data_IF_649570601913
#
_entry.id   IF_649570601913
#
_cell.length_a   1.000
_cell.length_b   1.000
_cell.length_c   1.000
_cell.angle_alpha   90.00
_cell.angle_beta   90.00
_cell.angle_gamma   90.00
#
_symmetry.space_group_name_H-M   'P 1'
#
loop_
_entity.id
_entity.type
_entity.pdbx_description
1 polymer ?
#
# COMPACT_ATOMS: atom_id res chain seq x y z
N UNK A 1 1.73 8.91 0.38
CA UNK A 1 2.71 8.63 -0.56
C UNK A 1 2.39 7.85 -1.66
N UNK A 2 1.38 6.75 -1.03
CA UNK A 2 0.61 5.70 -1.96
C UNK A 2 -0.51 6.57 -2.93
N UNK A 3 -1.65 6.84 -2.13
CA UNK A 3 -2.46 7.81 -2.79
C UNK A 3 -2.01 8.57 -4.36
N UNK A 4 -0.78 9.56 -3.37
CA UNK A 4 -0.14 10.32 -4.70
C UNK A 4 0.51 9.59 -6.14
N UNK A 5 1.32 8.47 -5.55
CA UNK A 5 1.76 7.75 -6.74
C UNK A 5 0.24 7.40 -7.05
N UNK A 6 -1.00 6.38 -6.84
CA UNK A 6 -2.23 6.41 -7.88
C UNK A 6 -2.70 7.60 -8.84
N UNK A 7 -2.65 9.04 -7.89
CA UNK A 7 -2.95 9.83 -8.91
C UNK A 7 -1.92 10.24 -9.58
N UNK A 8 -0.97 9.81 -9.44
CA UNK A 8 0.07 10.11 -10.43
C UNK A 8 0.13 9.33 -12.15
N UNK A 9 -0.32 8.19 -11.35
CA UNK A 9 -0.60 6.91 -12.11
C UNK A 9 -1.55 7.48 -13.20
N UNK A 10 -2.88 7.94 -12.68
CA UNK A 10 -4.61 8.13 -13.49
C UNK A 10 -3.91 9.79 -14.26
N UNK A 11 -3.04 10.98 -13.92
CA UNK A 11 -3.06 11.45 -14.37
C UNK A 11 -1.59 11.36 -15.73
N UNK A 12 -0.87 10.71 -15.91
CA UNK A 12 -0.36 9.83 -16.55
C UNK A 12 -1.17 9.33 -17.63
N UNK A 13 -1.82 8.57 -17.15
CA UNK A 13 -2.71 7.56 -17.78
C UNK A 13 -3.67 8.45 -18.95
N UNK A 14 -4.61 9.51 -17.93
CA UNK A 14 -4.79 10.30 -18.47
C UNK A 14 -3.98 11.32 -19.49
N UNK A 15 -3.05 11.57 -19.89
CA UNK A 15 -2.53 12.28 -20.35
C UNK A 15 -2.10 11.49 -21.73
N UNK A 16 -1.88 10.33 -21.44
CA UNK A 16 -1.47 9.40 -22.66
C UNK A 16 -3.17 9.19 -23.51
N UNK A 17 -4.25 9.14 -23.37
CA UNK A 17 -5.57 9.25 -23.97
C UNK A 17 -5.52 10.58 -25.02
N UNK A 18 -4.72 11.79 -23.81
CA UNK A 18 -5.08 13.40 -24.74
C UNK A 18 -3.76 13.43 -25.77
N UNK A 19 -2.67 13.26 -25.37
CA UNK A 19 -0.96 13.15 -26.09
C UNK A 19 -0.56 12.36 -26.28
N UNK A 20 -0.99 10.96 -26.02
CA UNK A 20 -0.69 10.07 -26.57
C UNK A 20 -0.53 9.82 -28.23
N UNK A 21 1.16 8.79 -28.60
CA UNK A 21 1.08 8.49 -29.82
C UNK A 21 0.98 7.49 -29.94
N UNK A 22 0.35 7.26 -31.23
CA UNK A 22 -0.18 5.65 -31.82
C UNK A 22 0.45 4.91 -32.33
N UNK A 23 0.97 3.60 -31.47
CA UNK A 23 2.23 2.46 -32.16
C UNK A 23 1.10 1.44 -32.81
N UNK A 24 1.28 0.66 -33.72
CA UNK A 24 0.54 -0.63 -34.08
C UNK A 24 -0.75 -0.39 -33.32
N UNK A 25 -1.63 0.49 -33.83
CA UNK A 25 -2.99 0.75 -33.58
C UNK A 25 -3.31 1.27 -32.15
N UNK A 26 -2.72 1.38 -31.16
CA UNK A 26 -2.70 1.34 -29.63
C UNK A 26 -2.35 2.77 -29.34
N UNK A 27 -3.20 3.80 -28.48
CA UNK A 27 -2.76 5.03 -27.97
C UNK A 27 -2.23 4.36 -26.83
N UNK A 28 -0.80 4.72 -26.45
CA UNK A 28 -0.41 3.77 -25.05
C UNK A 28 1.04 4.64 -25.06
N UNK A 29 1.31 5.35 -25.93
CA UNK A 29 2.64 6.03 -25.72
C UNK A 29 3.05 7.42 -25.15
N UNK A 30 3.88 7.94 -24.45
CA UNK A 30 4.41 9.41 -24.42
C UNK A 30 5.92 9.56 -25.26
N UNK A 31 5.81 10.40 -25.80
CA UNK A 31 7.18 10.23 -26.24
C UNK A 31 7.46 11.98 -26.08
N UNK A 32 9.02 11.93 -25.31
CA UNK A 32 9.46 12.95 -24.63
C UNK A 32 10.85 13.27 -25.29
N UNK A 33 10.48 13.96 -26.22
CA UNK A 33 12.22 14.03 -27.39
C UNK A 33 12.69 12.74 -28.21
N UNK A 34 13.63 12.29 -27.78
CA UNK A 34 13.62 10.67 -28.00
C UNK A 34 13.66 9.77 -27.26
N UNK A 35 12.87 9.58 -25.95
CA UNK A 35 12.53 8.71 -25.20
C UNK A 35 10.92 8.54 -25.46
N UNK A 36 10.46 7.42 -25.67
CA UNK A 36 9.16 6.76 -25.19
C UNK A 36 9.21 6.04 -24.36
N UNK A 37 7.75 6.82 -23.55
CA UNK A 37 7.74 6.23 -22.66
C UNK A 37 6.67 5.38 -22.44
N UNK A 38 6.44 4.19 -21.45
CA UNK A 38 4.60 3.59 -21.67
C UNK A 38 3.88 3.88 -20.28
N UNK A 39 3.29 5.25 -19.54
CA UNK A 39 2.74 5.15 -18.29
C UNK A 39 2.17 3.87 -17.40
N UNK A 40 1.57 3.00 -18.39
CA UNK A 40 0.96 1.84 -18.06
C UNK A 40 2.44 0.93 -17.22
N UNK A 41 3.28 0.89 -17.71
CA UNK A 41 4.26 -0.19 -16.94
C UNK A 41 4.18 0.55 -16.00
N UNK A 42 4.57 1.71 -15.09
CA UNK A 42 5.05 2.38 -14.29
C UNK A 42 3.37 2.36 -12.92
N UNK A 43 2.53 2.54 -13.31
CA UNK A 43 1.44 2.19 -13.01
C UNK A 43 0.93 0.96 -12.61
N UNK A 44 1.53 0.02 -12.89
CA UNK A 44 1.43 -1.16 -12.40
C UNK A 44 1.79 -1.31 -11.25
N UNK A 45 3.27 -0.98 -10.60
CA UNK A 45 3.68 -0.84 -9.73
C UNK A 45 2.72 0.35 -8.29
N UNK A 46 2.11 1.05 -9.03
CA UNK A 46 1.23 1.93 -8.16
C UNK A 46 0.34 1.75 -7.51
N UNK A 47 -0.60 0.53 -8.85
CA UNK A 47 -2.04 0.27 -8.45
C UNK A 47 -1.20 -1.27 -7.09
N UNK A 48 -0.18 -2.31 -7.22
CA UNK A 48 0.36 -3.04 -6.94
C UNK A 48 0.30 -2.60 -5.11
N UNK A 49 0.73 -1.25 -4.74
CA UNK A 49 1.60 -0.24 -3.67
C UNK A 49 0.18 -0.18 -3.30
N UNK A 50 -0.93 0.53 -4.02
CA UNK A 50 -2.27 1.22 -3.27
C UNK A 50 -3.27 0.14 -3.11
N UNK A 51 -3.11 -0.92 -3.97
CA UNK A 51 -3.88 -1.81 -3.38
C UNK A 51 -3.47 -2.58 -1.83
N UNK A 52 -2.20 -2.88 -1.94
CA UNK A 52 -1.83 -3.47 -1.02
C UNK A 52 -2.12 -2.79 0.58
N UNK A 53 -2.06 -1.00 0.54
CA UNK A 53 -2.51 -0.27 1.21
C UNK A 53 -3.93 -0.19 1.55
N UNK A 54 -4.72 -0.57 0.50
CA UNK A 54 -6.23 -0.75 0.61
C UNK A 54 -6.40 -1.72 1.26
N UNK A 55 -6.08 -3.02 1.00
CA UNK A 55 -6.67 -4.35 1.74
C UNK A 55 -5.65 -4.32 2.99
N UNK A 56 -4.63 -3.83 3.18
CA UNK A 56 -4.11 -3.67 4.41
C UNK A 56 -5.22 -2.68 5.96
N UNK A 57 -5.52 -1.62 5.21
CA UNK A 57 -6.36 -1.01 5.89
C UNK A 57 -8.15 -1.73 6.27
N UNK A 58 -8.49 -2.20 5.25
CA UNK A 58 -9.97 -2.94 5.27
C UNK A 58 -9.64 -4.00 6.32
N UNK A 59 -8.58 -5.14 6.55
CA UNK A 59 -8.74 -5.98 7.80
C UNK A 59 -9.15 -6.97 6.79
N UNK A 60 -10.20 -7.86 7.61
CA UNK A 60 -10.93 -8.74 7.43
C UNK A 60 -12.18 -8.34 6.16
N UNK A 61 -11.47 -8.45 4.92
CA UNK A 61 -12.46 -8.40 3.44
C UNK A 61 -13.51 -9.85 3.10
N UNK A 62 -12.98 -10.48 3.95
CA UNK A 62 -13.80 -12.39 3.49
C UNK A 62 -15.20 -12.08 3.64
N UNK A 63 -15.82 -11.31 4.45
CA UNK A 63 -17.14 -11.46 4.96
C UNK A 63 -18.14 -10.76 4.21
N UNK A 64 -18.19 -9.76 3.41
CA UNK A 64 -18.50 -8.99 2.01
C UNK A 64 -18.07 -8.63 1.10
N UNK A 65 -18.67 -9.16 0.15
CA UNK A 65 -18.42 -8.47 -1.56
C UNK A 65 -18.07 -7.25 -1.87
N UNK A 66 -18.86 -6.20 -1.27
CA UNK A 66 -18.92 -5.13 -1.59
C UNK A 66 -17.59 -4.31 -0.46
N UNK A 67 -17.18 -4.83 0.77
CA UNK A 67 -15.98 -4.76 0.91
C UNK A 67 -14.68 -5.05 -0.01
N UNK A 68 -15.27 -6.35 -0.31
CA UNK A 68 -14.12 -6.62 -1.35
C UNK A 68 -13.59 -5.74 -2.49
N UNK A 69 -14.65 -5.37 -3.33
CA UNK A 69 -14.89 -4.76 -4.02
C UNK A 69 -14.73 -2.94 -4.22
N UNK A 70 -15.43 -2.23 -2.90
CA UNK A 70 -15.10 -1.00 -2.77
C UNK A 70 -13.94 -1.20 -1.19
N UNK A 71 -13.03 -0.30 -1.93
CA UNK A 71 -12.78 1.19 -2.82
C UNK A 71 -11.92 1.22 -4.04
N UNK A 72 -11.31 -0.53 -3.63
CA UNK A 72 -10.78 -0.87 -4.95
C UNK A 72 -10.36 -1.03 -6.34
N UNK A 73 -12.38 -1.10 -6.54
CA UNK A 73 -12.64 -0.81 -7.86
C UNK A 73 -12.16 0.28 -8.56
N UNK A 74 -12.17 1.49 -7.91
CA UNK A 74 -12.41 3.29 -8.07
C UNK A 74 -10.58 3.02 -8.79
N UNK A 75 -9.96 2.57 -7.87
CA UNK A 75 -8.46 2.59 -9.09
C UNK A 75 -8.07 1.82 -9.30
N UNK A 76 -8.36 0.77 -9.29
CA UNK A 76 -8.26 -0.21 -10.68
C UNK A 76 -9.09 -0.33 -11.58
N UNK A 77 -10.33 0.18 -11.45
CA UNK A 77 -11.33 0.54 -12.66
C UNK A 77 -11.02 1.45 -13.36
N UNK A 78 -10.59 2.36 -12.89
CA UNK A 78 -10.41 3.92 -13.53
C UNK A 78 -9.00 3.63 -14.54
N UNK A 79 -8.10 3.01 -14.00
CA UNK A 79 -6.69 2.78 -15.05
C UNK A 79 -7.00 1.44 -16.12
N UNK A 80 -8.07 0.42 -15.56
CA UNK A 80 -8.26 -0.19 -16.82
C UNK A 80 -9.14 0.91 -18.23
N UNK A 81 -9.80 1.09 -17.62
CA UNK A 81 -11.06 2.36 -18.61
C UNK A 81 -9.96 2.79 -19.31
N UNK A 82 -9.13 3.56 -18.69
CA UNK A 82 -8.51 4.67 -19.64
C UNK A 82 -6.95 3.98 -20.42
N UNK A 83 -6.54 2.74 -19.82
CA UNK A 83 -5.93 1.78 -21.00
C UNK A 83 -6.71 1.21 -21.83
N UNK A 84 -8.18 0.71 -21.73
CA UNK A 84 -8.91 0.44 -22.64
C UNK A 84 -9.42 1.30 -23.49
N UNK A 85 -9.38 2.35 -23.33
CA UNK A 85 -9.34 3.79 -24.23
C UNK A 85 -8.27 3.78 -24.98
N UNK A 86 -7.27 3.43 -24.56
CA UNK A 86 -6.18 3.60 -25.67
C UNK A 86 -5.73 2.61 -25.99
N UNK A 87 -6.72 1.26 -26.28
CA UNK A 87 -6.57 0.33 -26.69
C UNK A 87 -5.91 -0.65 -26.29
N UNK A 88 -5.21 -0.75 -25.22
CA UNK A 88 -4.16 -1.43 -24.77
C UNK A 88 -5.04 -2.77 -24.07
N UNK A 89 -5.41 -3.64 -24.69
CA UNK A 89 -6.14 -5.04 -23.92
C UNK A 89 -5.33 -5.83 -23.65
N UNK A 90 -3.81 -6.17 -23.55
CA UNK A 90 -2.98 -6.36 -23.33
C UNK A 90 -2.28 -6.43 -21.49
N UNK A 91 -2.25 -5.07 -21.62
CA UNK A 91 -2.05 -4.36 -20.56
C UNK A 91 -3.36 -4.62 -19.49
N UNK A 92 -4.44 -4.15 -20.08
CA UNK A 92 -5.69 -4.38 -19.34
C UNK A 92 -6.14 -5.82 -18.39
N UNK A 93 -5.77 -6.93 -19.06
CA UNK A 93 -5.79 -7.77 -18.92
C UNK A 93 -4.80 -8.26 -17.48
N UNK A 94 -3.40 -7.95 -17.64
CA UNK A 94 -2.83 -8.28 -16.78
C UNK A 94 -2.68 -7.56 -15.26
N UNK A 95 -3.89 -5.72 -15.70
CA UNK A 95 -4.50 -5.16 -14.29
C UNK A 95 -5.08 -6.45 -13.85
N UNK A 96 -6.26 -7.14 -14.27
CA UNK A 96 -7.14 -8.09 -14.24
C UNK A 96 -6.90 -9.08 -13.37
N UNK A 97 -5.31 -9.39 -13.90
CA UNK A 97 -4.49 -10.49 -12.82
C UNK A 97 -3.97 -9.64 -11.73
N UNK A 98 -3.43 -8.64 -11.62
CA UNK A 98 -3.26 -8.44 -10.90
C UNK A 98 -4.42 -8.43 -9.61
N UNK A 99 -5.45 -7.96 -10.03
CA UNK A 99 -6.64 -6.82 -8.86
C UNK A 99 -7.27 -8.48 -8.45
N UNK A 100 -6.96 -9.81 -9.14
CA UNK A 100 -7.35 -11.19 -8.81
C UNK A 100 -6.47 -11.79 -7.80
N UNK A 101 -5.63 -11.74 -7.87
CA UNK A 101 -4.29 -12.03 -7.77
C UNK A 101 -4.22 -11.73 -5.92
N UNK A 102 -4.33 -10.02 -5.90
CA UNK A 102 -4.17 -9.03 -4.44
C UNK A 102 -5.51 -9.59 -3.91
N UNK A 103 -6.54 -9.93 -4.39
CA UNK A 103 -7.90 -10.08 -4.04
C UNK A 103 -7.59 -11.47 -3.24
N UNK A 104 -7.23 -12.53 -4.05
CA UNK A 104 -7.02 -13.36 -3.20
C UNK A 104 -6.62 -13.68 -2.12
N UNK A 105 -4.82 -12.74 -2.54
CA UNK A 105 -4.00 -12.90 -0.97
C UNK A 105 -4.51 -12.14 -0.06
N UNK A 106 -5.60 -11.16 -0.17
CA UNK A 106 -6.01 -10.36 0.97
C UNK A 106 -7.27 -11.41 1.32
N UNK A 107 -7.36 -12.29 1.23
CA UNK A 107 -8.56 -13.46 1.95
C UNK A 107 -9.66 -13.01 1.16
N UNK A 108 -10.23 -12.69 -0.03
CA UNK A 108 -11.62 -12.08 -0.65
C UNK A 108 -11.96 -13.73 -0.64
N UNK A 109 -13.87 -13.75 -0.46
CA UNK A 109 -14.64 -14.98 -0.39
C UNK A 109 -14.75 -15.88 -1.73
N UNK A 110 -14.46 -17.28 -1.90
CA UNK A 110 -14.36 -18.12 -3.28
C UNK A 110 -15.95 -17.08 -3.88
N UNK A 111 -16.78 -17.03 -3.37
CA UNK A 111 -17.79 -16.34 -4.59
C UNK A 111 -17.51 -14.71 -4.89
N UNK A 112 -17.09 -13.97 -3.99
CA UNK A 112 -16.66 -12.55 -4.49
C UNK A 112 -15.40 -12.91 -5.33
N UNK A 113 -14.92 -13.66 -5.30
CA UNK A 113 -13.40 -14.11 -6.81
C UNK A 113 -14.31 -14.64 -7.89
N UNK A 114 -15.35 -15.62 -7.76
CA UNK A 114 -15.86 -15.81 -9.26
C UNK A 114 -16.72 -14.88 -9.47
N UNK A 115 -17.54 -14.21 -8.82
CA UNK A 115 -18.14 -12.92 -9.37
C UNK A 115 -17.86 -11.70 -9.78
N UNK A 116 -16.39 -11.69 -9.46
CA UNK A 116 -15.42 -10.43 -9.34
C UNK A 116 -14.92 -11.17 -11.07
N UNK A 117 -14.01 -12.13 -10.89
CA UNK A 117 -13.30 -12.66 -12.11
C UNK A 117 -14.34 -13.20 -13.07
N UNK A 118 -15.48 -13.50 -13.10
CA UNK A 118 -16.43 -13.69 -14.18
C UNK A 118 -16.79 -12.49 -14.76
N UNK A 119 -16.95 -10.99 -14.26
CA UNK A 119 -16.68 -10.02 -14.44
C UNK A 119 -15.72 -9.53 -15.54
N UNK A 120 -14.85 -9.53 -14.98
CA UNK A 120 -13.21 -9.19 -15.88
C UNK A 120 -13.44 -9.81 -16.43
N UNK A 121 -13.20 -11.41 -16.75
CA UNK A 121 -13.79 -12.32 -18.37
C UNK A 121 -14.76 -12.38 -18.99
N UNK A 122 -16.00 -11.69 -18.80
CA UNK A 122 -17.14 -10.88 -19.65
C UNK A 122 -16.70 -9.96 -20.08
N UNK A 123 -15.96 -8.91 -19.34
CA UNK A 123 -15.58 -7.65 -20.13
C UNK A 123 -14.58 -7.73 -20.88
N UNK A 124 -13.53 -8.94 -20.46
CA UNK A 124 -12.30 -9.29 -21.51
C UNK A 124 -12.60 -9.55 -23.03
N UNK A 125 -14.02 -10.75 -22.77
CA UNK A 125 -14.79 -11.57 -23.83
C UNK A 125 -15.76 -10.06 -25.15
N UNK A 126 -16.15 -8.96 -24.20
CA UNK A 126 -16.58 -8.35 -24.52
C UNK A 126 -15.52 -7.28 -25.51
N UNK A 127 -14.48 -6.97 -24.88
CA UNK A 127 -13.50 -6.21 -25.63
C UNK A 127 -13.08 -6.81 -26.37
N UNK A 128 -12.69 -8.57 -26.80
CA UNK A 128 -12.31 -9.61 -27.91
C UNK A 128 -13.28 -9.06 -28.80
N UNK A 129 -14.66 -9.33 -29.05
CA UNK A 129 -15.58 -9.44 -29.35
C UNK A 129 -15.87 -7.70 -30.08
N UNK A 130 -15.51 -6.62 -29.96
CA UNK A 130 -15.41 -5.41 -29.87
C UNK A 130 -14.50 -4.92 -31.33
N UNK A 131 -13.91 -6.00 -31.80
CA UNK A 131 -12.78 -5.60 -32.47
C UNK A 131 -12.73 -7.34 -33.32
N UNK A 132 -12.55 -6.86 -35.01
CA UNK A 132 -12.92 -7.83 -36.01
C UNK A 132 -10.90 -9.00 -35.76
N UNK A 133 -9.96 -7.63 -35.54
CA UNK A 133 -8.89 -7.81 -35.85
C UNK A 133 -8.55 -9.01 -34.45
N UNK A 134 -8.94 -8.80 -33.50
CA UNK A 134 -8.70 -9.63 -32.03
C UNK A 134 -9.49 -11.27 -32.12
N UNK A 135 -10.54 -10.67 -32.82
CA UNK A 135 -11.34 -11.98 -32.93
C UNK A 135 -10.65 -12.93 -34.11
N UNK A 136 -10.26 -12.48 -34.82
CA UNK A 136 -9.35 -12.99 -35.91
C UNK A 136 -7.84 -13.80 -35.46
N UNK A 137 -7.61 -12.98 -34.09
CA UNK A 137 -6.26 -13.86 -33.81
C UNK A 137 -6.03 -14.90 -32.85
N UNK A 138 -7.80 -14.80 -32.07
CA UNK A 138 -7.87 -15.80 -31.45
C UNK A 138 -8.39 -17.19 -31.99
N UNK A 139 -9.18 -16.90 -33.15
CA UNK A 139 -9.31 -18.30 -34.11
C UNK A 139 -7.58 -18.55 -34.47
N UNK A 140 -6.75 -17.81 -35.20
CA UNK A 140 -6.24 -17.89 -35.28
C UNK A 140 -5.02 -19.12 -34.54
N UNK A 141 -5.12 -19.42 -33.45
CA UNK A 141 -4.64 -20.30 -32.44
C UNK A 141 -4.85 -21.73 -32.97
N UNK A 142 -6.19 -22.24 -33.30
CA UNK A 142 -6.49 -23.56 -33.72
C UNK A 142 -6.89 -23.82 -35.62
N UNK A 143 -6.52 -22.69 -36.26
CA UNK A 143 -6.82 -22.73 -37.77
C UNK A 143 -5.20 -22.34 -38.19
N UNK A 144 -5.36 -22.76 -39.55
CA UNK A 144 -4.42 -22.62 -40.45
C UNK A 144 -4.70 -21.23 -40.87
N UNK A 145 -3.89 -20.30 -40.23
CA UNK A 145 -4.32 -18.85 -40.62
C UNK A 145 -3.47 -17.97 -41.67
N UNK A 146 -3.74 -17.77 -42.77
CA UNK A 146 -2.91 -17.24 -43.99
C UNK A 146 -2.87 -15.61 -43.68
N UNK A 147 -3.54 -14.80 -43.05
CA UNK A 147 -3.48 -13.99 -43.39
C UNK A 147 -2.21 -13.16 -42.56
N UNK A 148 -1.84 -11.66 -42.59
CA UNK A 148 -0.94 -11.22 -42.11
C UNK A 148 -1.30 -11.44 -40.63
N UNK A 149 -1.60 -10.99 -39.70
CA UNK A 149 -2.13 -10.85 -38.76
C UNK A 149 -1.39 -12.26 -37.66
N UNK A 150 -1.75 -13.56 -38.23
CA UNK A 150 -0.59 -14.83 -38.39
C UNK A 150 0.21 -14.82 -38.15
N UNK A 151 1.45 -14.01 -39.62
CA UNK A 151 2.48 -14.21 -39.19
C UNK A 151 3.45 -14.02 -38.30
N UNK A 152 2.87 -13.39 -37.32
CA UNK A 152 3.93 -13.16 -36.19
C UNK A 152 3.93 -14.79 -35.19
N UNK A 153 2.55 -15.06 -35.43
CA UNK A 153 2.66 -15.98 -34.35
C UNK A 153 3.11 -17.45 -35.02
N UNK A 154 2.67 -17.46 -36.36
CA UNK A 154 3.78 -18.34 -36.92
C UNK A 154 4.99 -18.45 -36.98
N UNK A 155 5.72 -17.17 -37.27
CA UNK A 155 7.56 -17.17 -36.59
C UNK A 155 7.64 -17.11 -35.64
N UNK A 156 6.82 -16.92 -34.52
CA UNK A 156 7.51 -17.28 -33.71
C UNK A 156 7.21 -18.87 -32.91
N UNK A 157 6.53 -19.57 -33.77
CA UNK A 157 6.86 -21.28 -33.63
C UNK A 157 7.64 -21.61 -34.08
N UNK A 158 8.00 -21.55 -35.67
CA UNK A 158 9.26 -21.45 -36.31
C UNK A 158 10.42 -21.09 -35.93
N UNK A 159 10.60 -20.26 -35.28
CA UNK A 159 12.03 -20.11 -34.29
C UNK A 159 12.13 -20.93 -33.03
N UNK A 160 10.72 -21.27 -32.18
CA UNK A 160 11.17 -22.06 -31.29
C UNK A 160 11.19 -23.82 -31.83
N UNK A 161 10.71 -23.83 -32.98
CA UNK A 161 10.53 -25.38 -33.72
C UNK A 161 12.32 -25.44 -34.18
N UNK A 162 12.75 -24.61 -34.80
CA UNK A 162 14.15 -24.05 -35.39
C UNK A 162 15.43 -24.27 -34.53
N UNK A 163 14.98 -24.11 -33.16
CA UNK A 163 16.01 -23.86 -32.01
C UNK A 163 16.09 -25.25 -31.74
N UNK A 164 15.76 -25.96 -31.88
CA UNK A 164 15.44 -27.72 -31.00
C UNK A 164 15.86 -27.70 -29.44
N UNK A 165 16.71 -28.86 -29.42
CA UNK A 165 17.45 -28.56 -28.30
C UNK A 165 18.10 -27.38 -27.56
N UNK A 166 19.40 -27.66 -28.37
CA UNK A 166 20.73 -27.04 -27.98
C UNK A 166 20.50 -25.33 -28.67
N UNK A 167 19.76 -25.03 -29.72
CA UNK A 167 19.72 -24.02 -30.39
C UNK A 167 20.50 -23.82 -31.78
N UNK A 168 20.58 -22.84 -33.05
CA UNK A 168 21.07 -22.77 -34.01
C UNK A 168 22.13 -21.74 -33.65
N UNK A 169 22.69 -21.44 -32.27
CA UNK A 169 23.63 -20.80 -31.93
C UNK A 169 23.86 -19.16 -31.64
N UNK A 170 24.14 -18.67 -31.15
CA UNK A 170 23.90 -16.91 -30.22
C UNK A 170 24.43 -16.35 -31.78
N UNK A 171 23.61 -15.28 -31.84
CA UNK A 171 23.44 -14.44 -33.13
C UNK A 171 22.73 -14.97 -34.68
N UNK A 172 22.36 -16.29 -34.37
CA UNK A 172 22.37 -17.27 -35.57
C UNK A 172 20.67 -17.08 -35.86
N UNK A 173 20.42 -16.74 -35.24
CA UNK A 173 18.80 -16.47 -35.43
C UNK A 173 18.19 -15.92 -36.88
N UNK A 174 17.48 -16.73 -37.79
CA UNK A 174 16.78 -16.10 -38.45
C UNK A 174 15.82 -14.95 -38.72
N UNK A 175 14.97 -15.56 -38.13
CA UNK A 175 13.79 -14.85 -37.70
C UNK A 175 13.88 -13.55 -36.64
N UNK A 176 14.51 -13.13 -36.37
CA UNK A 176 14.82 -11.53 -35.79
C UNK A 176 15.37 -10.97 -37.11
N UNK A 177 16.00 -11.02 -38.02
CA UNK A 177 15.94 -10.09 -39.54
C UNK A 177 14.39 -10.50 -40.07
N UNK A 178 14.11 -9.42 -39.98
CA UNK A 178 12.57 -9.12 -40.30
C UNK A 178 11.58 -10.34 -40.89
N UNK A 179 11.48 -11.36 -40.29
CA UNK A 179 10.67 -12.34 -40.30
C UNK A 179 9.78 -11.96 -39.12
N UNK A 180 10.14 -12.11 -38.06
CA UNK A 180 9.47 -11.93 -36.86
C UNK A 180 9.22 -10.12 -36.53
N UNK A 181 7.92 -9.44 -36.76
CA UNK A 181 7.82 -8.32 -35.96
C UNK A 181 8.32 -8.54 -34.58
N UNK A 182 8.47 -7.24 -33.60
CA UNK A 182 8.76 -7.12 -32.52
C UNK A 182 9.82 -8.12 -31.62
N UNK A 183 10.63 -8.83 -32.77
CA UNK A 183 11.35 -9.66 -32.45
C UNK A 183 11.84 -9.58 -30.73
N UNK A 184 12.56 -8.08 -31.05
CA UNK A 184 13.58 -7.84 -29.55
C UNK A 184 12.52 -7.36 -28.46
N UNK A 185 11.19 -7.23 -28.85
CA UNK A 185 10.59 -7.23 -27.49
C UNK A 185 9.42 -8.21 -27.26
N UNK A 186 8.29 -8.33 -27.33
CA UNK A 186 7.43 -9.09 -27.29
C UNK A 186 7.59 -10.93 -27.68
N UNK A 187 9.07 -11.03 -29.00
CA UNK A 187 8.94 -11.99 -29.06
C UNK A 187 10.45 -12.54 -29.05
N UNK A 188 10.90 -11.58 -27.88
CA UNK A 188 12.14 -12.26 -27.14
C UNK A 188 12.39 -13.74 -27.08
N UNK A 189 11.25 -14.38 -26.35
CA UNK A 189 11.65 -15.47 -25.60
C UNK A 189 11.40 -16.41 -27.32
N UNK A 190 11.29 -16.14 -28.23
CA UNK A 190 10.80 -16.76 -29.23
C UNK A 190 12.71 -16.52 -30.05
N UNK A 191 13.21 -15.58 -29.64
CA UNK A 191 14.52 -15.91 -30.64
C UNK A 191 15.40 -16.54 -29.67
N UNK A 192 15.11 -16.91 -28.13
CA UNK A 192 15.89 -17.16 -27.08
C UNK A 192 15.96 -18.35 -27.45
N UNK A 193 14.72 -18.78 -27.85
CA UNK A 193 14.36 -20.35 -28.26
C UNK A 193 14.91 -21.01 -29.57
N UNK A 194 15.02 -20.25 -30.52
CA UNK A 194 15.51 -20.51 -32.00
C UNK A 194 17.02 -20.72 -31.59
N UNK A 195 17.88 -19.80 -30.64
CA UNK A 195 19.41 -19.62 -30.14
C UNK A 195 19.71 -20.39 -29.30
N UNK A 196 19.60 -20.73 -28.32
CA UNK A 196 19.81 -21.44 -27.39
C UNK A 196 19.18 -22.45 -27.32
N UNK A 197 17.86 -22.99 -27.90
CA UNK A 197 17.01 -23.66 -27.70
C UNK A 197 16.30 -24.31 -26.88
N UNK A 198 15.62 -25.54 -26.21
CA UNK A 198 15.10 -25.55 -25.11
C UNK A 198 15.93 -25.32 -23.90
N UNK A 199 17.29 -25.15 -23.46
CA UNK A 199 18.17 -25.22 -22.49
C UNK A 199 17.68 -24.03 -21.99
N UNK A 200 17.84 -22.82 -23.14
CA UNK A 200 17.75 -21.08 -22.60
C UNK A 200 16.31 -21.10 -22.87
N UNK A 201 15.25 -21.41 -22.93
CA UNK A 201 13.93 -21.50 -22.63
C UNK A 201 13.61 -21.81 -21.35
N UNK A 202 14.37 -22.90 -21.26
CA UNK A 202 14.16 -23.42 -19.69
C UNK A 202 14.71 -22.93 -18.76
N UNK A 203 15.87 -22.20 -19.29
CA UNK A 203 16.61 -21.70 -17.84
C UNK A 203 16.01 -20.12 -17.84
N UNK A 204 15.28 -19.67 -18.76
CA UNK A 204 14.35 -18.43 -18.27
C UNK A 204 13.24 -18.70 -17.57
N UNK A 205 12.68 -20.07 -17.93
CA UNK A 205 11.37 -20.41 -16.70
C UNK A 205 12.00 -20.72 -15.82
N UNK A 206 13.10 -21.28 -15.10
CA UNK A 206 13.75 -21.71 -13.98
C UNK A 206 13.98 -20.04 -13.13
N UNK A 207 14.57 -19.15 -13.73
CA UNK A 207 14.73 -17.95 -13.36
C UNK A 207 13.35 -17.18 -12.66
N UNK A 208 12.35 -17.58 -13.40
CA UNK A 208 10.73 -16.86 -13.28
C UNK A 208 10.19 -17.95 -12.23
N UNK A 209 10.78 -18.88 -11.57
CA UNK A 209 10.30 -20.06 -11.02
C UNK A 209 11.08 -19.73 -9.54
N UNK A 210 12.30 -19.43 -9.83
CA UNK A 210 13.46 -19.24 -8.47
C UNK A 210 12.59 -17.43 -8.17
N UNK A 211 12.26 -16.50 -9.24
CA UNK A 211 11.95 -15.22 -8.28
C UNK A 211 10.66 -15.36 -7.83
N UNK A 212 9.65 -16.36 -8.25
CA UNK A 212 8.03 -16.35 -7.46
C UNK A 212 8.85 -17.30 -5.99
N UNK A 213 9.57 -18.19 -6.21
CA UNK A 213 10.21 -19.05 -4.68
C UNK A 213 10.69 -17.60 -3.84
N UNK A 214 11.20 -16.83 -4.87
CA UNK A 214 12.03 -15.90 -3.85
C UNK A 214 11.21 -15.26 -2.71
N UNK A 215 9.96 -14.57 -3.81
CA UNK A 215 8.84 -13.92 -3.47
C UNK A 215 7.58 -14.32 -2.46
N UNK A 216 7.61 -15.58 -2.39
CA UNK A 216 6.85 -16.49 -1.77
C UNK A 216 7.12 -16.80 -0.40
N UNK A 217 9.18 -16.17 0.14
CA UNK A 217 9.79 -16.96 0.63
C UNK A 217 9.53 -15.74 1.44
N UNK A 218 9.35 -14.23 1.16
CA UNK A 218 9.76 -13.23 1.61
C UNK A 218 8.43 -13.07 2.45
N UNK A 219 7.09 -13.30 1.77
CA UNK A 219 5.79 -13.30 2.26
C UNK A 219 5.44 -14.36 3.33
N UNK A 220 5.95 -14.97 3.29
CA UNK A 220 6.08 -16.09 4.69
C UNK A 220 6.42 -15.88 5.70
N UNK A 221 7.71 -14.76 5.59
CA UNK A 221 8.62 -14.62 6.67
C UNK A 221 7.86 -13.80 7.11
N UNK A 222 7.34 -12.32 5.90
CA UNK A 222 7.32 -11.26 7.01
C UNK A 222 5.89 -11.18 7.84
N UNK A 223 6.44 -10.48 8.79
CA UNK A 223 4.85 -9.84 9.92
C UNK A 223 4.08 -8.97 9.11
N UNK A 224 4.44 -8.07 8.43
CA UNK A 224 4.32 -7.10 8.46
C UNK A 224 3.41 -7.16 6.86
N UNK A 225 1.56 -7.36 6.84
CA UNK A 225 0.36 -7.76 6.18
C UNK A 225 0.86 -6.48 5.22
N UNK A 226 1.42 -5.67 5.20
CA UNK A 226 1.01 -4.42 3.94
C UNK A 226 2.60 -5.03 2.91
N UNK A 227 4.03 -5.34 3.54
CA UNK A 227 4.58 -5.64 2.71
C UNK A 227 4.52 -7.02 2.24
N UNK A 228 3.63 -8.06 2.64
CA UNK A 228 3.33 -9.28 2.06
C UNK A 228 2.45 -8.83 0.73
N UNK A 229 1.46 -8.58 1.00
CA UNK A 229 -0.03 -7.98 0.24
C UNK A 229 1.28 -7.33 -1.20
N UNK A 230 2.29 -6.63 -1.17
CA UNK A 230 3.04 -5.60 -1.90
C UNK A 230 3.86 -6.66 -2.90
N UNK A 231 4.81 -7.48 -1.73
CA UNK A 231 5.03 -8.39 -2.72
C UNK A 231 4.66 -9.25 -3.15
N UNK A 232 3.35 -10.11 -2.72
CA UNK A 232 1.94 -11.27 -3.50
C UNK A 232 1.83 -10.12 -4.92
N UNK A 233 1.68 -8.89 -4.56
CA UNK A 233 1.31 -8.57 -5.97
C UNK A 233 1.99 -8.09 -6.87
N UNK A 234 3.28 -7.50 -6.69
CA UNK A 234 4.58 -7.75 -7.67
C UNK A 234 4.70 -8.69 -8.18
N UNK A 235 4.79 -9.98 -7.43
CA UNK A 235 4.77 -11.42 -7.69
C UNK A 235 3.72 -11.79 -8.85
N UNK A 236 2.65 -11.51 -8.30
CA UNK A 236 1.99 -11.70 -9.34
C UNK A 236 1.83 -10.94 -10.80
N UNK A 237 1.91 -9.54 -10.72
CA UNK A 237 2.01 -9.19 -11.94
C UNK A 237 3.35 -9.62 -12.89
N UNK A 238 4.72 -9.89 -12.22
CA UNK A 238 5.76 -10.69 -12.95
C UNK A 238 5.21 -11.48 -13.27
N UNK A 239 4.86 -12.24 -12.78
CA UNK A 239 4.40 -13.87 -12.96
C UNK A 239 3.47 -13.85 -14.42
N UNK A 240 2.15 -13.43 -14.13
CA UNK A 240 1.16 -13.37 -15.05
C UNK A 240 1.97 -13.04 -16.25
N UNK A 241 2.41 -11.62 -16.69
CA UNK A 241 2.73 -11.15 -17.89
C UNK A 241 3.98 -11.83 -18.17
N UNK A 242 4.73 -12.69 -17.22
CA UNK A 242 6.01 -13.89 -18.37
C UNK A 242 5.25 -14.98 -18.87
N UNK A 243 4.14 -15.80 -18.04
CA UNK A 243 3.31 -16.43 -18.71
C UNK A 243 2.71 -16.31 -19.89
N UNK A 244 1.87 -14.95 -19.64
CA UNK A 244 1.01 -14.14 -20.68
C UNK A 244 2.14 -14.22 -22.32
N UNK A 245 3.37 -13.85 -21.78
CA UNK A 245 4.27 -13.64 -22.85
C UNK A 245 5.07 -14.96 -23.57
N UNK A 246 5.14 -15.92 -22.44
CA UNK A 246 5.63 -16.97 -23.02
C UNK A 246 4.56 -18.19 -23.66
N UNK A 247 3.31 -18.10 -23.15
CA UNK A 247 2.03 -18.23 -23.95
C UNK A 247 1.90 -17.86 -25.25
N UNK A 248 2.17 -16.82 -25.53
CA UNK A 248 2.18 -16.23 -26.50
C UNK A 248 2.52 -16.58 -27.72
N UNK A 249 4.24 -16.58 -27.37
CA UNK A 249 4.68 -17.17 -27.99
C UNK A 249 5.04 -18.86 -28.60
N UNK A 250 4.51 -19.22 -27.54
CA UNK A 250 4.09 -20.52 -27.49
C UNK A 250 2.92 -21.16 -28.41
N UNK A 251 2.33 -19.91 -28.89
CA UNK A 251 0.80 -20.21 -29.60
C UNK A 251 -0.26 -21.07 -28.74
N UNK A 252 0.10 -21.05 -27.52
CA UNK A 252 -0.78 -21.43 -26.12
C UNK A 252 -1.87 -20.25 -26.08
N UNK A 253 -1.71 -19.14 -26.16
CA UNK A 253 -2.52 -18.01 -25.90
C UNK A 253 -2.31 -17.26 -27.38
N UNK A 254 -3.55 -16.28 -27.46
CA UNK A 254 -3.48 -15.79 -28.72
C UNK A 254 -2.18 -13.88 -28.68
N UNK A 255 -2.10 -13.82 -29.71
CA UNK A 255 -1.03 -12.35 -29.71
C UNK A 255 -1.88 -11.59 -28.88
N UNK A 256 -1.08 -10.98 -27.74
CA UNK A 256 -1.32 -10.07 -27.17
C UNK A 256 -0.86 -9.06 -27.13
N UNK A 257 0.65 -8.90 -27.34
CA UNK A 257 1.53 -7.90 -27.12
C UNK A 257 2.02 -7.23 -26.17
N UNK A 258 2.78 -8.24 -24.83
CA UNK A 258 2.54 -8.04 -23.54
C UNK A 258 4.25 -8.29 -23.44
N UNK A 259 5.37 -7.34 -23.39
CA UNK A 259 6.79 -7.90 -23.27
C UNK A 259 7.18 -8.59 -21.72
N UNK A 260 8.45 -9.34 -22.07
CA UNK A 260 8.56 -10.39 -21.14
C UNK A 260 9.54 -9.30 -20.13
N UNK A 261 9.07 -9.43 -18.59
CA UNK A 261 9.99 -9.00 -17.50
C UNK A 261 11.64 -9.39 -17.58
N UNK A 262 11.75 -8.48 -17.25
CA UNK A 262 13.36 -8.56 -17.45
C UNK A 262 14.48 -8.73 -18.94
N UNK A 263 13.40 -9.12 -19.64
CA UNK A 263 14.28 -10.09 -20.84
C UNK A 263 14.13 -8.69 -22.31
N UNK A 264 12.84 -8.60 -22.48
CA UNK A 264 12.08 -7.43 -23.28
C UNK A 264 12.79 -6.52 -23.39
N UNK A 265 13.28 -6.10 -24.51
CA UNK A 265 14.08 -4.66 -25.07
C UNK A 265 12.78 -3.48 -24.79
N UNK A 266 12.09 -3.23 -24.29
CA UNK A 266 11.46 -1.83 -23.60
C UNK A 266 12.01 -1.45 -22.58
N UNK A 267 12.24 -0.11 -22.75
CA UNK A 267 12.80 0.86 -21.61
C UNK A 267 12.11 1.16 -20.34
N UNK A 268 10.65 1.30 -20.57
CA UNK A 268 9.92 1.58 -19.31
C UNK A 268 9.50 0.44 -18.59
N UNK A 269 9.70 -0.55 -19.71
CA UNK A 269 8.87 -2.31 -19.06
C UNK A 269 10.31 -2.53 -18.04
N UNK A 270 11.74 -2.36 -18.46
CA UNK A 270 12.85 -2.89 -18.01
C UNK A 270 12.72 -1.42 -16.54
N UNK A 271 12.98 -0.94 -16.51
CA UNK A 271 12.76 0.28 -15.16
C UNK A 271 11.68 -0.07 -14.21
N UNK A 272 10.65 -0.45 -14.83
CA UNK A 272 9.43 -0.73 -14.00
C UNK A 272 9.55 -1.82 -13.23
N UNK A 273 9.93 -3.24 -13.78
CA UNK A 273 10.70 -4.50 -13.56
C UNK A 273 11.46 -4.18 -12.48
N UNK A 274 12.91 -3.35 -13.17
CA UNK A 274 14.06 -2.71 -12.28
C UNK A 274 13.10 -2.53 -10.75
N UNK A 275 12.53 -1.29 -11.22
CA UNK A 275 11.74 -0.85 -9.63
C UNK A 275 11.12 -2.20 -8.83
N UNK A 276 10.65 -2.73 -9.30
CA UNK A 276 9.75 -3.99 -8.37
C UNK A 276 10.72 -4.54 -8.32
N UNK A 277 11.71 -5.36 -8.38
CA UNK A 277 12.79 -5.96 -7.98
C UNK A 277 13.29 -5.28 -7.00
N UNK A 278 14.12 -3.96 -7.01
CA UNK A 278 14.45 -3.31 -6.04
C UNK A 278 13.78 -3.21 -4.91
N UNK A 279 12.10 -3.08 -4.84
CA UNK A 279 11.25 -2.98 -3.72
C UNK A 279 11.21 -4.26 -2.96
N UNK A 280 11.43 -5.46 -3.77
CA UNK A 280 11.69 -6.90 -3.18
C UNK A 280 13.10 -7.36 -2.44
N UNK A 281 13.41 -6.50 -3.07
CA UNK A 281 15.00 -6.38 -2.53
C UNK A 281 14.74 -6.02 -0.77
N UNK A 282 14.80 -4.49 -1.24
CA UNK A 282 14.37 -3.61 0.07
C UNK A 282 13.34 -4.69 1.11
N UNK A 283 12.19 -5.25 0.96
CA UNK A 283 11.55 -6.32 1.37
C UNK A 283 12.05 -7.26 2.33
N UNK A 284 12.96 -8.20 1.10
CA UNK A 284 13.73 -8.52 1.86
C UNK A 284 15.30 -9.15 2.76
N UNK A 285 15.41 -7.41 2.93
CA UNK A 285 16.27 -7.07 3.34
C UNK A 285 15.28 -7.06 5.34
N UNK A 286 14.10 -6.32 5.13
CA UNK A 286 13.62 -5.90 6.25
C UNK A 286 12.69 -7.47 6.80
N UNK A 287 12.76 -8.71 6.50
CA UNK A 287 12.37 -9.49 7.02
C UNK A 287 13.63 -10.61 7.73
N UNK A 288 13.14 -10.76 8.72
CA UNK A 288 14.06 -12.10 9.35
C UNK A 288 14.90 -13.49 8.80
N UNK A 289 16.26 -13.20 8.83
CA UNK A 289 16.69 -15.05 8.59
C UNK A 289 16.32 -15.63 9.36
N UNK A 290 16.40 -16.83 8.65
CA UNK A 290 15.77 -18.08 9.74
C UNK A 290 16.78 -18.40 10.82
N UNK A 291 16.89 -18.07 12.15
CA UNK A 291 17.78 -18.28 13.09
C UNK A 291 18.91 -17.03 13.15
N UNK A 292 18.51 -15.82 12.25
CA UNK A 292 19.04 -14.32 13.23
C UNK A 292 18.01 -14.33 14.71
N UNK A 293 18.50 -14.84 15.59
CA UNK A 293 18.43 -14.53 17.15
C UNK A 293 18.41 -12.38 16.92
N UNK A 294 17.08 -11.78 16.86
CA UNK A 294 17.44 -10.39 17.22
C UNK A 294 18.62 -10.08 18.28
N UNK A 295 19.53 -9.35 18.23
CA UNK A 295 20.06 -8.67 18.60
C UNK A 295 20.24 -8.15 20.03
N UNK A 296 20.48 -9.41 21.28
CA UNK A 296 19.87 -9.81 22.29
C UNK A 296 20.88 -8.41 23.13
N UNK A 297 21.31 -7.54 23.26
CA UNK A 297 21.51 -5.97 23.63
C UNK A 297 20.11 -4.79 23.90
N UNK A 298 19.74 -4.94 22.71
CA UNK A 298 18.72 -3.89 22.97
C UNK A 298 17.74 -3.97 23.64
N UNK A 299 16.93 -5.36 22.76
CA UNK A 299 15.78 -6.00 23.23
C UNK A 299 16.01 -6.57 24.88
N UNK A 300 17.22 -6.84 25.49
CA UNK A 300 17.01 -6.71 26.56
C UNK A 300 17.32 -6.10 27.93
N UNK A 301 17.50 -4.54 27.18
CA UNK A 301 18.12 -3.06 27.59
C UNK A 301 15.95 -2.81 27.79
N UNK A 302 15.22 -2.53 26.84
CA UNK A 302 14.24 -2.41 26.69
C UNK A 302 12.93 -3.68 27.03
N UNK A 303 13.33 -4.34 27.38
CA UNK A 303 12.84 -5.29 28.30
C UNK A 303 12.63 -5.53 29.83
N UNK A 304 13.69 -5.19 30.21
CA UNK A 304 14.00 -4.33 31.33
C UNK A 304 13.50 -3.27 32.02
N UNK A 305 13.59 -2.54 31.11
CA UNK A 305 13.13 -0.87 31.37
C UNK A 305 11.45 -0.97 31.41
N UNK A 306 10.90 -1.66 30.82
CA UNK A 306 9.55 -1.85 30.32
C UNK A 306 9.20 -2.95 31.93
N UNK A 307 9.72 -4.18 31.81
CA UNK A 307 9.82 -4.54 33.15
C UNK A 307 9.94 -4.28 34.56
N UNK A 308 10.50 -2.51 34.81
CA UNK A 308 10.58 -2.00 35.62
C UNK A 308 9.46 -0.64 35.86
N UNK A 309 9.22 -0.18 34.65
CA UNK A 309 8.09 0.46 35.02
C UNK A 309 6.56 -0.37 34.76
N UNK A 310 6.59 -1.69 34.41
CA UNK A 310 5.11 -2.57 34.99
C UNK A 310 5.62 -3.15 36.56
N UNK A 311 6.22 -3.07 36.87
CA UNK A 311 6.43 -3.38 38.36
C UNK A 311 5.85 -2.32 39.43
N UNK A 312 6.90 -1.20 38.66
CA UNK A 312 6.30 0.30 39.54
C UNK A 312 5.37 0.81 39.29
N UNK A 313 4.19 0.53 38.01
CA UNK A 313 2.86 0.49 37.99
C UNK A 313 1.63 -0.50 38.38
N UNK A 314 2.27 -1.38 38.75
CA UNK A 314 1.48 -2.84 39.34
C UNK A 314 0.98 -1.57 40.84
N UNK A 315 2.56 -1.36 41.44
CA UNK A 315 2.08 -0.36 42.66
C UNK A 315 1.28 1.06 43.04
N UNK A 316 0.91 1.41 41.62
CA UNK A 316 0.42 2.69 41.83
C UNK A 316 -1.03 3.01 41.85
N UNK A 317 -1.69 1.73 41.35
CA UNK A 317 -3.61 1.63 41.07
C UNK A 317 -4.31 0.91 41.84
N UNK A 318 -5.48 1.51 42.05
CA UNK A 318 -6.61 0.65 42.54
C UNK A 318 -7.46 0.38 41.44
N UNK A 319 -6.80 -0.15 40.20
CA UNK A 319 -7.90 0.35 38.75
C UNK A 319 -8.18 -1.49 38.69
N UNK A 320 -7.41 -2.50 39.21
CA UNK A 320 -7.99 -3.78 38.91
C UNK A 320 -8.97 -4.37 39.36
N UNK A 321 -9.70 -3.47 40.07
CA UNK A 321 -11.28 -3.83 40.13
C UNK A 321 -12.32 -3.42 39.30
N UNK A 322 -12.15 -2.26 38.51
CA UNK A 322 -12.96 -2.06 36.91
C UNK A 322 -12.53 -2.56 35.96
N UNK A 323 -11.21 -3.27 35.63
CA UNK A 323 -11.02 -4.22 34.61
C UNK A 323 -11.47 -5.80 34.92
N UNK A 324 -11.48 -5.94 36.25
CA UNK A 324 -12.19 -7.76 36.37
C UNK A 324 -13.56 -7.00 36.59
N UNK A 325 -14.11 -6.24 36.77
CA UNK A 325 -15.66 -6.21 36.22
C UNK A 325 -16.04 -6.06 34.88
N UNK A 326 -15.32 -5.53 34.16
CA UNK A 326 -15.65 -5.28 32.78
C UNK A 326 -15.42 -6.14 31.94
N UNK A 327 -14.37 -7.13 32.17
CA UNK A 327 -13.99 -8.58 31.84
C UNK A 327 -14.71 -9.67 32.55
N UNK A 328 -15.88 -9.33 33.64
CA UNK A 328 -16.95 -10.22 33.89
C UNK A 328 -18.15 -9.92 33.53
N UNK A 329 -18.54 -9.06 32.94
CA UNK A 329 -20.02 -8.46 32.02
C UNK A 329 -19.65 -9.25 30.88
N UNK A 330 -18.09 -8.82 29.91
CA UNK A 330 -18.02 -9.11 28.83
C UNK A 330 -18.46 -10.87 28.80
N UNK A 331 -17.62 -11.50 29.74
CA UNK A 331 -18.14 -12.98 29.97
C UNK A 331 -19.56 -13.25 29.62
N UNK A 332 -20.08 -13.12 30.57
CA UNK A 332 -21.55 -13.15 30.70
C UNK A 332 -22.36 -12.72 29.23
N UNK A 333 -22.00 -11.87 28.46
CA UNK A 333 -22.42 -11.41 27.35
C UNK A 333 -22.04 -12.02 26.33
N UNK A 334 -20.87 -13.10 26.04
CA UNK A 334 -20.58 -14.04 24.94
C UNK A 334 -20.87 -15.05 25.31
N UNK A 335 -21.92 -15.85 26.10
CA UNK A 335 -21.89 -17.33 26.25
C UNK A 335 -22.86 -17.79 24.89
N UNK A 336 -23.10 -17.38 23.81
CA UNK A 336 -23.78 -18.31 22.94
C UNK A 336 -22.91 -17.65 21.17
N UNK A 337 -21.93 -17.64 20.95
CA UNK A 337 -21.77 -17.87 19.60
C UNK A 337 -20.62 -19.13 19.40
N UNK A 338 -21.32 -20.18 18.66
CA UNK A 338 -20.79 -21.50 17.94
C UNK A 338 -18.95 -21.45 17.54
N UNK A 339 -18.58 -22.64 17.84
CA UNK A 339 -17.45 -23.43 17.25
C UNK A 339 -17.95 -23.66 15.86
N UNK A 340 -17.58 -23.20 14.75
CA UNK A 340 -17.32 -23.19 13.41
C UNK A 340 -16.19 -23.42 13.15
N UNK A 341 -15.72 -24.52 12.93
CA UNK A 341 -14.67 -25.36 11.86
C UNK A 341 -14.32 -24.57 10.75
N UNK A 342 -13.07 -24.49 10.70
CA UNK A 342 -12.20 -23.72 9.44
C UNK A 342 -12.69 -24.68 8.41
N UNK A 343 -12.94 -24.44 6.99
CA UNK A 343 -13.22 -25.07 6.10
C UNK A 343 -12.09 -25.53 5.32
N UNK A 344 -10.66 -25.28 5.73
CA UNK A 344 -9.23 -25.67 5.20
C UNK A 344 -8.81 -27.25 5.29
N UNK A 345 -9.99 -27.83 6.20
CA UNK A 345 -9.87 -29.36 6.03
C UNK A 345 -9.67 -30.27 4.87
N UNK A 346 -10.37 -30.25 4.07
CA UNK A 346 -10.97 -30.97 2.75
C UNK A 346 -9.97 -30.85 1.41
N UNK A 347 -8.68 -30.23 1.54
CA UNK A 347 -7.77 -30.31 0.31
C UNK A 347 -7.12 -31.33 0.78
N UNK A 348 -7.11 -32.48 0.42
CA UNK A 348 -6.32 -33.35 0.87
C UNK A 348 -5.38 -33.58 -0.29
N UNK A 349 -4.10 -34.40 -0.34
CA UNK A 349 -3.27 -34.54 -1.05
C UNK A 349 -2.19 -33.66 -1.55
N UNK A 350 -2.64 -32.67 -2.68
CA UNK A 350 -1.93 -32.02 -3.36
C UNK A 350 -1.52 -30.85 -1.67
N UNK A 351 -2.07 -30.13 -1.22
CA UNK A 351 -2.35 -29.63 0.13
C UNK A 351 -0.70 -30.18 1.10
N UNK A 352 -0.36 -31.42 0.92
CA UNK A 352 0.70 -32.11 1.74
C UNK A 352 1.84 -31.49 1.04
N UNK A 353 2.30 -32.21 -0.14
CA UNK A 353 3.62 -31.75 -0.68
C UNK A 353 3.86 -30.30 -0.65
N UNK A 354 2.66 -29.35 -1.04
CA UNK A 354 2.83 -27.78 -1.46
C UNK A 354 3.04 -27.40 0.15
N UNK A 355 2.62 -28.23 1.08
CA UNK A 355 2.96 -27.81 2.62
C UNK A 355 4.06 -28.04 2.94
N UNK A 356 4.65 -28.78 2.31
CA UNK A 356 6.05 -29.28 3.25
C UNK A 356 7.20 -28.62 2.10
N UNK A 357 6.56 -28.51 0.96
CA UNK A 357 7.41 -27.55 -0.20
C UNK A 357 7.75 -26.16 0.19
N UNK A 358 6.77 -26.10 0.14
CA UNK A 358 6.31 -24.60 0.69
C UNK A 358 7.39 -24.14 2.34
N UNK A 359 7.27 -25.08 3.01
CA UNK A 359 8.03 -24.79 4.36
C UNK A 359 6.82 -24.46 5.46
N UNK A 360 6.01 -24.66 5.12
CA UNK A 360 4.13 -24.51 6.36
C UNK A 360 4.51 -25.44 7.55
N UNK A 361 5.43 -25.05 8.97
CA UNK A 361 5.77 -25.28 9.84
C UNK A 361 4.47 -24.37 10.84
N UNK A 362 3.95 -25.66 11.64
CA UNK A 362 2.55 -24.91 12.37
C UNK A 362 3.22 -24.37 13.30
N UNK A 363 4.33 -24.46 13.88
CA UNK A 363 5.09 -23.67 14.72
C UNK A 363 5.40 -22.22 14.38
N UNK A 364 5.33 -21.69 13.15
CA UNK A 364 5.83 -20.28 12.24
C UNK A 364 4.55 -19.63 12.17
N UNK A 365 3.23 -20.33 12.32
CA UNK A 365 1.78 -19.87 12.64
C UNK A 365 1.87 -19.11 13.88
N UNK A 366 2.05 -20.39 14.91
CA UNK A 366 1.94 -19.75 16.26
C UNK A 366 3.03 -18.09 16.90
N UNK A 367 4.45 -18.82 16.03
CA UNK A 367 5.05 -17.75 16.64
C UNK A 367 4.55 -16.52 15.95
N UNK A 368 3.99 -16.81 14.25
CA UNK A 368 3.90 -15.08 13.60
C UNK A 368 2.32 -14.61 14.06
N UNK A 369 1.10 -14.99 15.10
CA UNK A 369 0.48 -14.77 15.85
C UNK A 369 0.97 -14.47 16.98
N UNK A 370 1.60 -14.95 17.96
CA UNK A 370 2.26 -14.17 18.81
C UNK A 370 2.93 -12.62 18.21
N UNK A 371 3.00 -12.65 17.11
CA UNK A 371 4.31 -11.88 17.14
C UNK A 371 3.22 -10.53 16.55
N UNK A 372 2.40 -10.63 15.97
CA UNK A 372 1.36 -9.76 15.66
C UNK A 372 0.39 -9.30 16.83
N UNK A 373 0.41 -9.70 17.58
CA UNK A 373 -0.61 -9.56 19.08
C UNK A 373 0.48 -9.06 19.78
N UNK A 374 1.73 -8.75 20.05
CA UNK A 374 2.60 -7.93 20.70
C UNK A 374 2.97 -6.65 20.08
N UNK A 375 2.75 -6.64 18.42
CA UNK A 375 2.78 -5.08 18.12
C UNK A 375 1.51 -4.53 18.00
N UNK A 376 0.61 -5.23 18.25
CA UNK A 376 -1.04 -4.70 18.26
C UNK A 376 -0.68 -4.22 19.93
N UNK A 377 -0.61 -4.64 21.16
CA UNK A 377 -0.42 -4.37 22.25
C UNK A 377 0.74 -3.39 22.40
N UNK A 378 1.90 -2.94 21.55
CA UNK A 378 3.02 -2.03 21.22
C UNK A 378 2.26 -0.66 20.75
N UNK A 379 1.28 -0.45 19.76
CA UNK A 379 0.44 0.38 19.44
C UNK A 379 -0.36 0.76 20.20
N UNK A 380 -1.38 -0.01 20.97
CA UNK A 380 -2.31 0.50 22.21
C UNK A 380 -1.70 1.09 23.04
N UNK A 381 -0.36 0.82 24.12
CA UNK A 381 1.06 1.61 24.49
C UNK A 381 1.42 2.62 24.10
N UNK A 382 1.75 2.81 22.64
CA UNK A 382 2.10 4.12 22.46
C UNK A 382 1.03 5.03 22.62
N UNK A 383 0.15 4.36 21.83
CA UNK A 383 -1.34 5.38 21.89
C UNK A 383 -1.93 6.10 23.01
N UNK A 384 -1.66 4.90 24.15
CA UNK A 384 -1.89 5.35 25.30
C UNK A 384 -1.11 5.80 26.37
N UNK A 385 0.69 5.92 25.70
CA UNK A 385 0.99 7.18 26.18
C UNK A 385 0.79 8.30 25.65
N UNK A 386 0.77 8.90 24.14
CA UNK A 386 0.73 9.92 23.61
C UNK A 386 -0.62 10.56 24.37
N UNK A 387 -1.89 10.01 24.63
CA UNK A 387 -2.99 10.75 25.30
C UNK A 387 -2.81 10.94 26.61
N UNK A 388 -1.36 10.18 27.06
CA UNK A 388 -0.93 11.07 28.76
C UNK A 388 -0.36 12.18 28.78
N UNK A 389 0.08 11.90 27.59
CA UNK A 389 1.24 13.31 27.79
C UNK A 389 0.35 14.47 27.00
N UNK A 390 -0.52 14.05 26.02
CA UNK A 390 -1.56 15.37 25.86
C UNK A 390 -2.75 15.97 27.01
N UNK A 391 -3.21 14.79 27.69
CA UNK A 391 -3.84 14.83 29.43
C UNK A 391 -3.12 16.06 30.32
N UNK A 392 -1.64 15.51 30.15
CA UNK A 392 -0.71 16.33 31.02
C UNK A 392 -0.46 17.84 30.67
N UNK A 393 -0.24 17.83 29.46
CA UNK A 393 -0.11 19.24 29.01
C UNK A 393 -1.03 19.83 28.69
N UNK A 394 -2.81 19.75 28.76
CA UNK A 394 -3.51 20.37 29.23
C UNK A 394 -3.76 20.54 30.50
N UNK A 395 -3.87 19.71 31.31
CA UNK A 395 -3.61 19.95 33.02
C UNK A 395 -2.85 21.26 33.16
N UNK A 396 -1.26 20.90 32.58
CA UNK A 396 -0.19 22.00 33.11
C UNK A 396 -0.52 23.28 32.62
N UNK A 397 -1.58 23.40 31.23
CA UNK A 397 -1.94 24.51 30.78
C UNK A 397 -3.26 25.37 31.59
N UNK A 398 -3.60 24.55 32.40
CA UNK A 398 -4.88 24.90 33.20
C UNK A 398 -4.41 25.32 34.27
N UNK A 399 -3.44 25.04 34.78
CA UNK A 399 -2.40 25.52 36.33
C UNK A 399 -2.10 26.92 35.80
N UNK A 400 -1.28 27.14 34.41
CA UNK A 400 -0.51 28.16 33.95
C UNK A 400 -1.79 29.25 34.10
N UNK A 401 -3.35 28.99 33.72
CA UNK A 401 -3.97 29.91 33.43
C UNK A 401 -4.63 30.26 34.98
N UNK A 402 -4.60 29.48 35.81
CA UNK A 402 -5.10 29.52 37.00
C UNK A 402 -4.43 30.34 37.82
N UNK A 403 -2.93 30.14 37.35
CA UNK A 403 -2.08 31.44 38.29
C UNK A 403 -2.07 32.61 37.74
N UNK A 404 -2.40 32.87 36.25
CA UNK A 404 -2.22 34.04 36.01
C UNK A 404 -3.55 34.94 36.12
N UNK A 405 -5.04 34.40 36.35
CA UNK A 405 -5.85 34.71 36.62
C UNK A 405 -5.88 35.42 38.48
N UNK A 406 -5.37 34.45 39.40
CA UNK A 406 -4.98 34.63 40.73
C UNK A 406 -4.04 36.15 40.38
N UNK A 407 -2.88 36.12 39.93
CA UNK A 407 -1.97 37.55 39.60
C UNK A 407 -2.70 38.14 39.13
N UNK A 408 -3.52 38.23 38.28
CA UNK A 408 -4.51 39.37 37.56
C UNK A 408 -5.80 39.89 38.69
N UNK A 409 -5.69 38.86 39.57
CA UNK A 409 -7.18 40.02 40.63
C UNK A 409 -6.29 40.08 41.75
N UNK A 410 -5.36 39.81 42.35
CA UNK A 410 -4.05 40.54 43.49
C UNK A 410 -3.96 41.61 43.22
N UNK A 411 -3.74 41.92 41.51
CA UNK A 411 -3.10 43.61 41.06
C UNK A 411 -4.63 44.63 40.74
N UNK A 412 -5.56 43.91 40.72
CA UNK A 412 -7.02 44.83 40.36
C UNK A 412 -7.17 44.90 42.08
N UNK A 413 -7.11 44.21 42.95
CA UNK A 413 -7.12 44.52 44.01
C UNK A 413 -6.44 46.02 44.61
N UNK A 414 -5.00 45.64 44.42
CA UNK A 414 -3.83 46.70 45.11
C UNK A 414 -4.39 48.09 44.04
N UNK A 415 -4.99 47.90 42.85
CA UNK A 415 -5.11 49.08 42.11
C UNK A 415 -6.15 49.78 42.96
N UNK A 416 -7.29 48.76 43.35
CA UNK A 416 -8.10 49.41 43.88
C UNK A 416 -8.19 50.07 45.66
N UNK A 417 -7.05 49.38 46.23
CA UNK A 417 -6.82 50.11 47.48
C UNK A 417 -5.88 50.92 47.21
N UNK A 418 -4.81 51.19 46.16
CA UNK A 418 -4.60 52.25 46.04
C UNK A 418 -5.14 53.99 45.57
N UNK A 419 -6.50 53.44 44.69
CA UNK A 419 -7.26 54.39 44.25
C UNK A 419 -7.90 54.54 45.98
N UNK A 420 -8.17 53.82 46.56
CA UNK A 420 -9.06 54.43 47.92
C UNK A 420 -7.98 54.88 48.05
N UNK A 421 -7.24 54.93 48.54
CA UNK A 421 -6.04 55.71 49.27
C UNK A 421 -5.94 57.03 48.81
N UNK A 422 -5.66 56.99 47.61
CA UNK A 422 -5.87 58.15 47.16
C UNK A 422 -6.93 59.38 46.81
N UNK A 423 -7.93 58.40 46.91
CA UNK A 423 -9.75 59.41 47.59
C UNK A 423 -9.39 60.12 48.86
N UNK A 424 -8.46 58.89 50.00
CA UNK A 424 -8.60 59.31 51.29
C UNK A 424 -7.86 60.52 51.33
N UNK A 425 -6.45 60.35 50.79
CA UNK A 425 -5.71 61.65 50.69
C UNK A 425 -5.89 62.90 50.13
N UNK A 426 -7.33 62.90 49.33
CA UNK A 426 -7.44 64.52 48.39
C UNK A 426 -8.98 64.17 49.56
N UNK A 427 -9.56 63.99 49.94
CA UNK A 427 -10.74 64.10 50.98
C UNK A 427 -9.91 65.00 52.47
N UNK A 428 -8.64 64.16 53.04
CA UNK A 428 -8.19 64.76 53.92
C UNK A 428 -7.47 65.95 53.78
N UNK A 429 -7.12 66.30 52.17
CA UNK A 429 -6.00 67.18 52.16
C UNK A 429 -7.53 68.70 51.85
N UNK A 430 -8.54 68.28 51.11
CA UNK A 430 -9.65 69.47 51.17
C UNK A 430 -10.13 69.66 52.73
N UNK A 431 -9.94 68.86 53.59
CA UNK A 431 -10.49 69.35 54.89
C UNK A 431 -9.59 69.56 55.89
N UNK A 432 -8.40 70.06 55.43
CA UNK A 432 -6.89 70.96 56.34
C UNK A 432 -7.45 71.69 55.18
N UNK A 433 -7.55 72.14 54.22
CA UNK A 433 -7.85 73.44 53.73
C UNK A 433 -8.85 74.37 53.90
N UNK A 434 -9.62 73.76 54.32
CA UNK A 434 -10.78 74.22 54.82
C UNK A 434 -11.20 74.62 56.22
N UNK A 435 -9.88 73.93 56.88
CA UNK A 435 -10.01 74.60 58.45
C UNK A 435 -8.70 75.59 58.30
N UNK A 436 -7.80 75.76 57.91
CA UNK A 436 -6.85 76.64 56.74
C UNK A 436 -7.66 77.70 56.89
N UNK A 437 -8.91 77.84 56.15
CA UNK A 437 -9.33 78.93 55.28
C UNK A 437 -10.55 79.32 56.67
N UNK A 438 -11.15 78.26 57.32
CA UNK A 438 -11.77 79.15 58.75
C UNK A 438 -10.96 79.79 59.86
N UNK A 439 -9.47 79.24 59.68
CA UNK A 439 -8.75 79.77 60.36
C UNK A 439 -8.22 81.21 60.62
N UNK A 440 -8.16 81.58 58.82
CA UNK A 440 -7.33 82.53 58.19
C UNK A 440 -8.89 83.88 58.67
N UNK A 441 -10.28 83.50 57.98
CA UNK A 441 -11.30 84.11 58.33
C UNK A 441 -11.65 84.44 59.41
N UNK A 442 -10.99 83.61 60.83
CA UNK A 442 -11.37 83.92 62.22
C UNK A 442 -10.05 84.83 62.86
N UNK A 443 -9.35 85.04 61.76
CA UNK A 443 -7.28 85.78 61.82
C UNK A 443 -8.18 87.35 61.77
N UNK A 444 -8.93 87.91 60.47
CA UNK A 444 -9.36 89.05 60.09
C UNK A 444 -9.33 90.02 61.13
N UNK A 445 -9.10 91.09 61.07
CA UNK A 445 -9.27 92.24 61.82
C UNK A 445 -10.82 93.15 61.69
N UNK A 446 -11.49 93.32 62.73
CA UNK A 446 -12.78 93.57 62.40
C UNK A 446 -12.91 95.02 61.64
N UNK A 447 -13.19 95.29 60.86
CA UNK A 447 -13.73 96.72 60.28
C UNK A 447 -14.14 97.76 61.43
N UNK A 448 -13.67 98.73 61.41
CA UNK A 448 -14.46 99.63 62.09
C UNK A 448 -15.22 100.14 61.58
N UNK A 449 -16.94 100.15 62.44
CA UNK A 449 -17.68 101.12 61.68
C UNK A 449 -17.34 102.55 61.69
N UNK A 450 -17.68 103.42 61.04
CA UNK A 450 -17.70 104.68 61.11
C UNK A 450 -18.96 105.08 61.53
N UNK A 451 -18.57 106.04 62.31
CA UNK A 451 -19.62 106.92 63.07
C UNK A 451 -20.42 107.94 62.05
#
# INVERSE_FOLDING_TARGET
VVNAMLAVALVLQLAVVVIGVEVNGNRNWIKLGPVQMQPSEFSKLAIVMWLAWVYNRQGDISRSFWRTLFPSIYGVGALILLIMVGGDMGTALVYGFIFLGMMWMAGASRRSMLQIGGAVAALALLGVLSSPNRVARIFGIWGSCTNANCDQANSGEVALATGGFLGVGLGQSRQKYNYLAEAHNDYIFAIIGEELGLLGTMAVLLLYVGLVYCAVRIMLRTADPLVRLATGGIMVWLTSQAIINMGMVSRILPVIGVPLPFVSYGGSSLLSSLCAAGLLLAFARQTPLRGATAPSSVENQSAREIRRANADWKRRLPLQAVVEQEAAERAEAGGHLMQEQHPLSKLGSLSGFVRRWLGFDPEQRRELKRIEQQREAERAREEARAAREEAAREKAERQKLARRAREEAERQKALEEAERQKTDREKAARTRETREQKARERRAPGKAAPG
#
